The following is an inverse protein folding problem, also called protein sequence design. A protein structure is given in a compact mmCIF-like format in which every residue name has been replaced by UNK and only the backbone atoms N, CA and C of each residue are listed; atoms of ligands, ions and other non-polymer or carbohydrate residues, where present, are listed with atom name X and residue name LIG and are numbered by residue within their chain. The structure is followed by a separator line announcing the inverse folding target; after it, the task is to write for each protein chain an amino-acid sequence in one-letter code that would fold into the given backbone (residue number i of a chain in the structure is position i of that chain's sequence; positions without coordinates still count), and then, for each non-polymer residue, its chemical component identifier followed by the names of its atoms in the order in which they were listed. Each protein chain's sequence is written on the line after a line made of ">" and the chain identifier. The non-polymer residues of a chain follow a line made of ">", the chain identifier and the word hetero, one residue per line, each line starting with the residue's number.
data_IF_273357826896
#
_entry.id   IF_273357826896
#
_cell.length_a   1.000
_cell.length_b   1.000
_cell.length_c   1.000
_cell.angle_alpha   90.00
_cell.angle_beta   90.00
_cell.angle_gamma   90.00
#
_symmetry.space_group_name_H-M   'P 1'
#
loop_
_entity.id
_entity.type
_entity.pdbx_description
1 polymer ?
#
# COMPACT_ATOMS: atom_id res chain seq x y z
N UNK A 1 -30.03 -3.46 -49.20
CA UNK A 1 -31.24 -5.07 -49.41
C UNK A 1 -30.22 -5.33 -47.95
N UNK A 2 -31.33 -5.64 -46.97
CA UNK A 2 -31.83 -6.90 -46.19
C UNK A 2 -30.54 -7.55 -45.45
N UNK A 3 -30.75 -7.78 -44.43
CA UNK A 3 -31.50 -8.63 -43.64
C UNK A 3 -31.22 -9.74 -43.30
N UNK A 4 -30.89 -11.08 -42.73
CA UNK A 4 -31.09 -11.26 -41.27
C UNK A 4 -30.02 -12.03 -40.85
N UNK A 5 -30.12 -12.61 -39.58
CA UNK A 5 -30.94 -12.82 -38.12
C UNK A 5 -29.95 -13.64 -37.37
N UNK A 6 -30.29 -13.41 -36.36
CA UNK A 6 -30.96 -14.55 -34.91
C UNK A 6 -31.33 -13.85 -33.53
N UNK A 7 -32.61 -13.58 -33.75
CA UNK A 7 -33.78 -13.47 -32.68
C UNK A 7 -33.86 -14.61 -31.59
N UNK A 8 -33.87 -14.78 -30.61
CA UNK A 8 -34.76 -15.06 -29.81
C UNK A 8 -35.61 -15.15 -28.10
N UNK A 9 -36.09 -13.91 -28.10
CA UNK A 9 -38.14 -14.18 -27.62
C UNK A 9 -37.71 -14.82 -26.01
N UNK A 10 -38.50 -13.54 -25.51
CA UNK A 10 -39.14 -14.15 -24.34
C UNK A 10 -40.71 -14.15 -24.49
N UNK A 11 -41.49 -14.74 -23.94
CA UNK A 11 -42.90 -14.63 -24.22
C UNK A 11 -44.11 -13.86 -22.78
N UNK A 12 -44.72 -13.02 -23.34
CA UNK A 12 -45.82 -12.41 -21.62
C UNK A 12 -46.74 -13.49 -21.60
N UNK A 13 -47.40 -12.96 -20.15
CA UNK A 13 -48.45 -13.58 -19.68
C UNK A 13 -49.49 -12.35 -18.77
N UNK A 14 -50.09 -12.16 -19.27
CA UNK A 14 -51.45 -10.64 -18.59
C UNK A 14 -51.83 -11.23 -17.24
N UNK A 15 -52.41 -10.95 -16.29
CA UNK A 15 -53.35 -10.29 -16.01
C UNK A 15 -53.95 -10.43 -14.60
N UNK A 16 -54.48 -9.42 -13.86
CA UNK A 16 -55.43 -9.49 -12.86
C UNK A 16 -55.47 -8.91 -11.69
N UNK A 17 -55.78 -7.62 -11.18
CA UNK A 17 -55.26 -6.76 -10.34
C UNK A 17 -56.16 -7.69 -9.08
N UNK A 18 -56.22 -7.58 -7.58
CA UNK A 18 -56.82 -6.62 -6.83
C UNK A 18 -55.72 -5.73 -5.66
N UNK A 19 -56.50 -4.79 -5.00
CA UNK A 19 -55.59 -4.29 -4.54
C UNK A 19 -55.87 -4.60 -2.35
N UNK A 20 -54.40 -3.05 -2.05
CA UNK A 20 -54.76 -2.67 -0.75
C UNK A 20 -53.02 -2.37 -0.23
N UNK A 21 -53.08 -1.32 0.48
CA UNK A 21 -52.65 -0.02 0.24
C UNK A 21 -51.38 0.72 0.92
N UNK A 22 -51.02 1.46 0.45
CA UNK A 22 -49.91 2.68 0.57
C UNK A 22 -49.25 2.49 2.22
N UNK A 23 -47.94 2.32 1.87
CA UNK A 23 -47.22 2.63 3.22
C UNK A 23 -45.73 3.86 2.44
N UNK A 24 -45.90 4.65 2.88
CA UNK A 24 -45.13 6.11 2.50
C UNK A 24 -43.81 6.16 2.24
N UNK A 25 -43.13 6.43 1.05
CA UNK A 25 -41.78 6.65 0.70
C UNK A 25 -41.18 8.02 1.27
N UNK A 26 -39.89 7.28 2.13
CA UNK A 26 -38.98 8.12 3.17
C UNK A 26 -37.82 8.01 1.55
N UNK A 27 -38.16 8.57 0.12
CA UNK A 27 -36.91 8.61 -0.23
C UNK A 27 -36.92 10.43 -0.30
N UNK A 28 -35.70 10.25 0.62
CA UNK A 28 -35.16 11.84 0.78
C UNK A 28 -33.90 11.62 1.69
N UNK A 29 -32.47 11.85 1.46
CA UNK A 29 -31.65 12.25 2.39
C UNK A 29 -30.97 11.03 2.81
N UNK A 30 -29.97 10.34 1.98
CA UNK A 30 -29.08 10.06 2.89
C UNK A 30 -27.32 9.54 1.82
N UNK A 31 -27.46 10.95 0.94
CA UNK A 31 -26.67 11.29 0.06
C UNK A 31 -25.64 12.71 0.60
N UNK A 32 -25.33 12.06 1.48
CA UNK A 32 -23.72 12.90 2.34
C UNK A 32 -23.44 12.51 3.35
N UNK A 33 -22.87 11.07 3.49
CA UNK A 33 -21.72 10.49 4.51
C UNK A 33 -20.42 10.09 3.77
N UNK A 34 -19.54 10.59 4.56
CA UNK A 34 -18.15 10.62 3.57
C UNK A 34 -17.71 8.99 3.82
N UNK A 35 -16.74 8.10 3.59
CA UNK A 35 -16.52 7.41 3.37
C UNK A 35 -15.79 6.60 4.81
N UNK A 36 -16.48 5.82 5.92
CA UNK A 36 -16.60 5.73 7.14
C UNK A 36 -15.32 4.49 7.23
N UNK A 37 -14.18 5.24 7.70
CA UNK A 37 -12.97 3.82 8.38
C UNK A 37 -13.45 3.31 9.88
N UNK A 38 -13.95 1.39 9.15
CA UNK A 38 -14.08 0.92 10.05
C UNK A 38 -12.81 0.50 11.17
N UNK A 39 -13.10 0.20 12.35
CA UNK A 39 -12.09 -0.17 13.24
C UNK A 39 -10.93 -1.67 13.02
N UNK A 40 -11.96 -2.32 11.94
CA UNK A 40 -10.65 -3.80 11.77
C UNK A 40 -9.50 -3.21 10.69
N UNK A 41 -10.03 -1.47 10.14
CA UNK A 41 -8.28 -1.28 9.03
C UNK A 41 -7.47 -0.42 10.08
N UNK A 42 -8.06 -0.33 11.27
CA UNK A 42 -6.83 0.98 12.25
C UNK A 42 -6.52 0.18 13.46
N UNK A 43 -6.75 -1.18 13.22
CA UNK A 43 -6.47 -1.72 15.10
C UNK A 43 -5.94 -3.53 14.92
N UNK A 44 -5.03 -3.66 15.57
CA UNK A 44 -4.46 -4.69 14.95
C UNK A 44 -5.48 -5.90 15.94
N UNK A 45 -5.95 -6.93 15.21
CA UNK A 45 -7.01 -8.15 15.56
C UNK A 45 -5.08 -9.32 16.49
N UNK A 46 -6.19 -9.96 17.25
CA UNK A 46 -5.60 -10.90 17.50
C UNK A 46 -4.98 -12.07 17.05
N UNK A 47 -4.01 -12.06 17.17
CA UNK A 47 -3.39 -13.16 16.27
C UNK A 47 -3.58 -14.16 16.04
N UNK A 48 -3.60 -14.89 15.20
CA UNK A 48 -4.33 -16.93 15.06
C UNK A 48 -3.18 -17.44 15.78
N UNK A 49 -3.83 -18.42 16.34
CA UNK A 49 -2.56 -19.32 16.80
C UNK A 49 -1.54 -18.81 18.15
N UNK A 50 -1.68 -17.63 18.14
CA UNK A 50 -0.57 -17.15 19.24
C UNK A 50 1.13 -17.21 18.25
N UNK A 51 0.61 -17.12 17.25
CA UNK A 51 2.05 -16.95 16.24
C UNK A 51 2.62 -15.59 16.17
N UNK A 52 4.18 -15.75 16.70
CA UNK A 52 5.10 -14.51 16.83
C UNK A 52 5.53 -14.37 15.54
N UNK A 53 6.02 -12.89 15.29
CA UNK A 53 7.05 -12.82 14.07
C UNK A 53 8.04 -13.34 14.62
N UNK A 54 8.60 -13.67 12.49
CA UNK A 54 10.16 -14.66 13.25
C UNK A 54 11.10 -13.42 12.35
N UNK A 55 11.19 -12.29 11.83
CA UNK A 55 11.68 -11.33 11.07
C UNK A 55 12.68 -10.64 12.09
N UNK A 56 13.05 -9.45 11.11
CA UNK A 56 13.61 -8.39 12.16
C UNK A 56 13.48 -7.26 11.79
N UNK A 57 13.18 -6.03 12.69
CA UNK A 57 13.09 -5.04 11.68
C UNK A 57 14.53 -3.79 12.03
N UNK A 58 15.10 -3.56 10.86
CA UNK A 58 16.00 -2.67 10.81
C UNK A 58 16.13 -1.74 9.63
N UNK A 59 16.74 -0.94 9.44
CA UNK A 59 16.83 0.44 8.49
C UNK A 59 17.65 -0.45 7.40
N UNK A 60 16.79 0.22 5.79
CA UNK A 60 16.53 -0.14 4.56
C UNK A 60 16.54 1.19 3.67
N UNK A 61 18.22 2.18 3.30
CA UNK A 61 17.64 3.13 2.95
C UNK A 61 16.63 3.92 3.86
N UNK A 62 17.48 4.01 5.03
CA UNK A 62 17.14 4.91 6.05
C UNK A 62 15.34 4.64 6.50
N UNK A 63 15.01 3.94 6.11
CA UNK A 63 13.64 3.92 6.72
C UNK A 63 13.58 2.13 7.42
N UNK A 64 12.95 1.95 8.86
CA UNK A 64 12.89 1.31 9.34
C UNK A 64 11.89 0.26 8.38
N UNK A 65 12.34 -1.35 8.20
CA UNK A 65 11.31 -1.97 7.79
C UNK A 65 11.75 -3.38 8.58
N UNK A 66 10.78 -4.04 8.32
CA UNK A 66 10.49 -5.60 8.89
C UNK A 66 11.13 -6.33 7.89
N UNK A 67 11.88 -6.97 7.69
CA UNK A 67 12.53 -8.34 6.96
C UNK A 67 12.49 -9.55 7.65
N UNK A 68 11.83 -10.50 6.41
CA UNK A 68 11.88 -11.68 6.59
C UNK A 68 11.92 -12.73 5.45
N UNK A 69 12.70 -13.64 5.97
CA UNK A 69 13.19 -14.45 4.39
C UNK A 69 13.22 -16.31 5.02
N UNK A 70 12.96 -16.90 3.85
CA UNK A 70 12.61 -18.13 4.04
C UNK A 70 13.80 -18.72 4.94
N UNK A 71 13.51 -19.69 5.73
CA UNK A 71 14.40 -20.68 6.56
C UNK A 71 15.73 -20.88 6.08
N UNK A 72 15.27 -21.57 4.63
CA UNK A 72 16.53 -21.99 3.39
C UNK A 72 17.48 -20.80 2.81
N UNK A 73 17.18 -19.80 3.00
CA UNK A 73 18.08 -18.47 1.70
C UNK A 73 19.22 -18.14 2.81
N UNK A 74 20.31 -17.99 2.11
CA UNK A 74 20.05 -18.09 0.61
C UNK A 74 20.52 -19.10 -0.11
N UNK A 75 20.58 -20.58 0.28
CA UNK A 75 20.63 -21.55 -0.14
C UNK A 75 19.56 -22.26 -0.76
N UNK A 76 18.27 -21.68 -0.79
CA UNK A 76 17.14 -21.83 -1.40
C UNK A 76 17.03 -21.13 -2.22
N UNK A 77 16.20 -20.67 -3.29
CA UNK A 77 15.89 -19.39 -4.21
C UNK A 77 14.48 -19.05 -3.47
N UNK A 78 15.00 -17.52 -3.38
CA UNK A 78 13.63 -16.93 -3.18
C UNK A 78 13.29 -15.77 -4.10
N UNK A 79 12.63 -15.49 -4.28
CA UNK A 79 12.44 -13.87 -4.54
C UNK A 79 12.00 -12.72 -3.82
N UNK A 80 12.17 -11.56 -4.35
CA UNK A 80 12.09 -10.38 -3.46
C UNK A 80 10.44 -9.82 -4.12
N UNK A 81 9.65 -9.61 -2.31
CA UNK A 81 8.41 -9.10 -2.29
C UNK A 81 8.54 -7.90 -1.42
N UNK A 82 8.00 -6.71 -2.01
CA UNK A 82 7.90 -5.47 -0.83
C UNK A 82 6.22 -5.56 -0.39
N UNK A 83 6.17 -5.62 1.13
CA UNK A 83 4.96 -5.72 1.35
C UNK A 83 4.54 -3.97 1.75
N UNK A 84 2.99 -3.54 1.15
CA UNK A 84 2.63 -2.21 1.66
C UNK A 84 1.55 -2.43 2.92
N UNK A 85 1.66 -2.10 4.26
CA UNK A 85 0.81 -2.17 4.85
C UNK A 85 -0.69 -0.90 4.77
N UNK A 86 -1.03 -1.21 5.36
CA UNK A 86 -2.46 -0.41 5.62
C UNK A 86 -2.15 0.19 6.93
N UNK A 87 -3.14 1.23 7.78
CA UNK A 87 -2.90 2.27 8.68
C UNK A 87 -2.38 1.78 10.04
N UNK A 88 -2.22 0.44 10.33
CA UNK A 88 -1.72 0.07 11.21
C UNK A 88 -0.14 -0.43 11.18
N UNK A 89 0.59 -0.26 10.09
CA UNK A 89 1.68 0.35 9.90
C UNK A 89 2.67 -0.70 10.53
N UNK A 90 4.09 -0.41 10.20
CA UNK A 90 4.69 -1.73 10.43
C UNK A 90 5.18 -2.15 12.38
N UNK A 91 4.41 -1.33 12.89
CA UNK A 91 4.39 -1.78 14.73
C UNK A 91 3.17 -2.64 14.53
N UNK A 92 2.33 -3.66 13.45
CA UNK A 92 1.57 -4.66 13.77
C UNK A 92 1.97 -5.66 13.59
N UNK A 93 1.87 -6.50 14.79
CA UNK A 93 2.18 -7.81 15.06
C UNK A 93 1.83 -8.88 13.42
N UNK A 94 0.05 -8.34 13.41
CA UNK A 94 -0.30 -9.07 12.26
C UNK A 94 0.30 -8.82 10.91
N UNK A 95 0.49 -7.10 10.87
CA UNK A 95 1.66 -7.26 9.39
C UNK A 95 2.50 -7.91 9.26
N UNK A 96 3.47 -7.94 10.30
CA UNK A 96 4.91 -8.90 10.60
C UNK A 96 4.21 -10.09 10.32
N UNK A 97 3.60 -10.90 10.88
CA UNK A 97 3.09 -12.26 10.74
C UNK A 97 2.64 -12.64 9.49
N UNK A 98 1.77 -10.98 8.61
CA UNK A 98 1.54 -11.27 7.08
C UNK A 98 2.49 -11.56 6.31
N UNK A 99 3.99 -10.95 6.62
CA UNK A 99 5.19 -10.57 6.15
C UNK A 99 5.68 -12.73 5.76
N UNK A 100 5.73 -13.06 7.21
CA UNK A 100 6.03 -13.73 7.47
C UNK A 100 5.41 -15.34 6.74
N UNK A 101 4.30 -15.06 6.58
CA UNK A 101 3.51 -16.17 5.58
C UNK A 101 4.33 -16.17 4.36
N UNK A 102 3.98 -14.78 3.56
CA UNK A 102 5.14 -14.53 2.02
C UNK A 102 6.74 -15.18 2.14
N UNK A 103 6.96 -14.89 3.59
CA UNK A 103 8.31 -15.68 4.01
C UNK A 103 8.73 -17.57 3.87
N UNK A 104 7.78 -18.18 4.09
CA UNK A 104 7.00 -19.41 4.24
C UNK A 104 7.03 -20.19 3.08
N UNK A 105 6.39 -18.99 1.97
CA UNK A 105 5.99 -19.48 0.53
C UNK A 105 7.29 -18.99 -0.51
N UNK A 106 8.47 -18.73 -0.26
CA UNK A 106 9.35 -18.42 -1.16
C UNK A 106 10.10 -17.67 -1.21
N UNK A 107 9.35 -16.32 -0.36
CA UNK A 107 9.73 -14.79 -0.53
C UNK A 107 10.82 -14.34 0.56
N UNK A 108 11.90 -13.39 -0.12
CA UNK A 108 12.30 -12.59 1.15
C UNK A 108 11.42 -11.46 0.72
N UNK A 109 10.79 -10.96 2.26
CA UNK A 109 9.94 -9.66 2.25
C UNK A 109 10.73 -8.64 2.65
N UNK A 110 10.27 -7.59 2.35
CA UNK A 110 10.98 -6.38 2.66
C UNK A 110 9.61 -5.68 2.85
N UNK A 111 9.22 -4.83 4.25
CA UNK A 111 7.83 -4.39 4.71
C UNK A 111 8.12 -3.23 5.39
N UNK A 112 8.10 -1.73 4.68
CA UNK A 112 9.28 -0.61 5.03
C UNK A 112 7.62 0.06 6.04
N UNK A 113 8.54 0.91 6.87
CA UNK A 113 7.52 1.67 7.54
C UNK A 113 6.84 3.08 6.77
N UNK A 114 5.70 3.11 6.14
CA UNK A 114 5.23 4.12 5.18
C UNK A 114 5.13 4.84 5.87
N UNK A 115 4.77 5.17 7.34
CA UNK A 115 4.34 6.24 8.04
C UNK A 115 5.54 6.81 8.84
N UNK A 116 6.78 6.52 9.22
CA UNK A 116 7.46 6.49 10.06
C UNK A 116 6.99 7.03 11.59
N UNK A 117 6.62 6.21 11.85
CA UNK A 117 5.91 6.23 12.99
C UNK A 117 4.83 6.56 13.48
N UNK A 118 4.32 7.66 12.71
CA UNK A 118 2.92 8.17 12.28
C UNK A 118 1.88 7.17 12.33
N UNK A 119 1.82 6.29 12.94
CA UNK A 119 0.19 5.38 12.28
C UNK A 119 -1.18 5.81 12.06
N UNK A 120 -1.79 5.12 11.73
CA UNK A 120 -3.37 5.81 11.38
C UNK A 120 -4.01 5.55 13.32
N UNK A 121 -5.33 6.40 13.43
CA UNK A 121 -5.42 6.83 14.21
C UNK A 121 -6.23 5.65 14.36
N UNK A 122 -6.63 4.87 16.18
CA UNK A 122 -7.25 4.16 16.67
C UNK A 122 -8.51 4.23 17.29
N UNK A 123 -9.41 3.67 17.82
CA UNK A 123 -10.77 3.58 18.40
C UNK A 123 -9.89 4.23 20.06
N UNK A 124 -9.35 3.27 20.29
CA UNK A 124 -8.49 4.01 21.47
C UNK A 124 -7.42 5.82 21.65
N UNK A 125 -7.11 5.81 20.42
CA UNK A 125 -6.55 7.17 20.47
C UNK A 125 -7.88 8.24 20.54
N UNK A 126 -8.62 7.74 19.35
CA UNK A 126 -9.73 8.75 19.25
C UNK A 126 -10.69 8.88 20.57
N UNK A 127 -10.40 8.21 21.27
CA UNK A 127 -11.58 7.52 22.81
C UNK A 127 -10.98 9.26 23.98
N UNK A 128 -9.43 8.95 23.65
CA UNK A 128 -8.83 9.60 24.41
C UNK A 128 -9.01 11.30 24.35
N UNK A 129 -8.59 11.67 22.88
CA UNK A 129 -8.95 12.65 22.08
C UNK A 129 -9.97 13.70 22.67
N UNK A 130 -11.54 12.39 22.37
CA UNK A 130 -12.72 13.24 22.80
C UNK A 130 -13.14 13.15 24.32
N UNK A 131 -12.38 12.06 25.00
CA UNK A 131 -12.10 12.71 26.23
C UNK A 131 -11.31 14.43 26.70
N UNK A 132 -10.65 14.03 25.86
CA UNK A 132 -9.74 15.46 26.33
C UNK A 132 -10.63 16.54 26.13
N UNK A 133 -11.32 16.65 25.29
CA UNK A 133 -12.34 17.78 25.02
C UNK A 133 -13.51 17.51 25.48
N UNK A 134 -13.77 16.61 25.95
CA UNK A 134 -14.98 16.27 26.94
C UNK A 134 -14.86 16.90 28.28
N UNK A 135 -13.60 16.95 28.61
CA UNK A 135 -12.94 17.38 30.44
C UNK A 135 -13.84 19.08 30.25
N UNK A 136 -14.59 19.68 29.67
CA UNK A 136 -14.83 21.22 30.04
C UNK A 136 -16.47 20.65 30.04
N UNK A 137 -17.03 19.51 29.94
CA UNK A 137 -18.95 19.92 30.36
C UNK A 137 -19.23 18.35 30.92
N UNK A 138 -19.22 17.99 32.29
CA UNK A 138 -19.89 17.56 32.80
C UNK A 138 -21.64 17.36 32.12
N UNK A 139 -22.13 15.72 32.71
CA UNK A 139 -23.17 15.31 33.37
C UNK A 139 -24.20 15.14 32.67
N UNK A 140 -24.42 14.33 31.91
CA UNK A 140 -26.50 13.83 31.49
C UNK A 140 -26.93 12.26 30.46
N UNK A 141 -26.75 11.39 31.36
CA UNK A 141 -27.39 10.20 30.49
C UNK A 141 -28.01 10.34 29.49
N UNK A 142 -28.08 9.47 28.30
CA UNK A 142 -28.47 9.10 27.23
C UNK A 142 -28.87 9.50 25.99
N UNK A 143 -28.82 11.15 26.15
CA UNK A 143 -29.28 12.01 24.69
C UNK A 143 -27.62 12.55 24.72
N UNK A 144 -26.51 12.76 25.59
CA UNK A 144 -25.07 12.27 25.42
C UNK A 144 -24.79 11.20 24.48
N UNK A 145 -25.35 10.18 24.65
CA UNK A 145 -24.58 8.83 24.17
C UNK A 145 -24.42 9.00 22.28
N UNK A 146 -25.98 9.55 21.95
CA UNK A 146 -25.54 10.03 20.34
C UNK A 146 -24.84 10.87 20.22
N UNK A 147 -25.08 12.47 20.96
CA UNK A 147 -23.90 13.38 20.58
C UNK A 147 -22.20 12.87 20.96
N UNK A 148 -21.95 11.92 21.43
CA UNK A 148 -20.93 11.49 22.51
C UNK A 148 -20.35 10.64 21.07
N UNK A 149 -21.08 9.73 20.54
CA UNK A 149 -21.19 8.91 19.07
C UNK A 149 -20.95 9.94 17.75
N UNK A 150 -21.52 10.47 17.82
CA UNK A 150 -21.07 11.93 16.75
C UNK A 150 -20.04 12.60 16.90
N UNK A 151 -19.67 13.29 18.02
CA UNK A 151 -18.74 13.72 18.00
C UNK A 151 -17.06 13.30 18.02
N UNK A 152 -17.37 11.89 17.92
CA UNK A 152 -16.27 10.71 18.07
C UNK A 152 -16.09 10.45 16.63
N UNK A 153 -17.26 10.15 16.09
CA UNK A 153 -16.92 9.72 14.43
C UNK A 153 -16.22 11.05 13.83
N UNK A 154 -17.09 12.49 14.00
CA UNK A 154 -16.31 13.49 13.75
C UNK A 154 -15.42 13.82 13.82
N UNK A 155 -14.58 13.57 15.30
CA UNK A 155 -13.19 13.40 15.62
C UNK A 155 -12.38 12.72 14.90
N UNK A 156 -12.56 11.13 14.76
CA UNK A 156 -12.00 10.12 13.72
C UNK A 156 -11.47 10.35 12.88
N UNK A 157 -13.13 11.05 12.14
CA UNK A 157 -12.85 10.92 10.22
C UNK A 157 -11.93 12.48 10.41
N UNK A 158 -11.89 13.28 11.22
CA UNK A 158 -11.09 14.82 11.09
C UNK A 158 -9.58 14.17 11.56
N UNK A 159 -9.30 13.36 12.51
CA UNK A 159 -8.02 12.41 13.16
C UNK A 159 -7.40 11.85 11.60
N UNK A 160 -8.54 10.93 11.16
CA UNK A 160 -7.72 10.52 9.57
C UNK A 160 -7.38 11.24 8.38
N UNK A 161 -8.20 12.22 8.39
CA UNK A 161 -8.11 13.34 7.48
C UNK A 161 -6.51 14.07 7.58
N UNK A 162 -6.37 14.37 8.89
CA UNK A 162 -5.12 14.88 9.27
C UNK A 162 -4.03 14.16 9.11
N UNK A 163 -4.21 12.67 9.59
CA UNK A 163 -3.10 11.54 9.25
C UNK A 163 -2.76 11.17 7.55
N UNK A 164 -4.08 11.02 7.05
CA UNK A 164 -4.06 11.60 5.47
C UNK A 164 -3.04 12.11 5.31
N UNK A 165 -3.08 13.80 5.33
CA UNK A 165 -2.55 14.98 5.03
C UNK A 165 -0.79 14.57 5.42
N UNK A 166 -0.54 13.95 5.88
CA UNK A 166 0.80 13.86 6.83
C UNK A 166 1.33 12.93 5.83
N UNK A 167 0.56 11.97 5.55
CA UNK A 167 1.09 10.48 4.43
C UNK A 167 0.63 10.83 2.65
N UNK A 168 1.20 11.69 2.04
CA UNK A 168 0.95 12.16 1.26
C UNK A 168 2.15 10.98 0.15
N UNK A 169 1.88 10.89 -1.39
CA UNK A 169 2.52 10.45 -2.45
C UNK A 169 3.83 11.21 -2.08
N UNK A 170 3.75 12.37 -2.03
CA UNK A 170 4.78 13.13 -2.10
C UNK A 170 6.11 12.47 -0.98
N UNK A 171 5.56 12.47 0.05
CA UNK A 171 6.31 11.70 1.07
C UNK A 171 7.14 10.38 1.10
N UNK A 172 5.66 9.46 0.33
CA UNK A 172 5.64 8.10 0.84
C UNK A 172 6.31 7.47 -1.11
N UNK A 173 6.38 7.99 -1.74
CA UNK A 173 7.23 7.40 -3.02
C UNK A 173 8.57 7.66 -2.58
N UNK A 174 9.30 9.18 -2.30
CA UNK A 174 10.76 9.01 -1.98
C UNK A 174 11.23 7.93 -1.41
N UNK A 175 10.35 7.83 -0.33
CA UNK A 175 10.63 6.77 0.81
C UNK A 175 10.60 4.99 0.54
N UNK A 176 9.78 4.97 -0.61
CA UNK A 176 9.74 3.52 -1.16
C UNK A 176 10.73 3.55 -2.55
N UNK A 177 10.99 4.47 -2.88
CA UNK A 177 12.44 4.43 -4.03
C UNK A 177 13.76 3.92 -3.02
N UNK A 178 13.93 4.99 -2.04
CA UNK A 178 14.99 4.50 -1.47
C UNK A 178 15.45 2.84 -1.04
N UNK A 179 14.11 2.47 -0.35
CA UNK A 179 13.77 0.93 0.46
C UNK A 179 14.04 0.05 -1.05
N UNK A 180 13.20 0.71 -2.26
CA UNK A 180 13.58 -0.56 -3.24
C UNK A 180 15.18 -0.64 -3.53
N UNK A 181 15.91 0.59 -3.53
CA UNK A 181 17.21 0.44 -4.06
C UNK A 181 17.91 -0.15 -3.10
N UNK A 182 18.05 -0.19 -1.96
CA UNK A 182 18.41 -1.21 -1.16
C UNK A 182 18.37 -2.32 -0.88
N UNK A 183 16.90 -2.45 -0.93
CA UNK A 183 16.49 -4.30 -1.19
C UNK A 183 17.07 -4.58 -2.68
N UNK A 184 17.06 -4.10 -3.35
CA UNK A 184 17.36 -4.42 -4.62
C UNK A 184 19.09 -4.79 -4.96
N UNK A 185 19.88 -3.69 -3.87
CA UNK A 185 21.42 -3.80 -3.71
C UNK A 185 21.56 -5.42 -2.86
N UNK A 186 21.13 -5.30 -1.88
CA UNK A 186 21.38 -6.21 -0.79
C UNK A 186 20.75 -7.25 -1.15
N UNK A 187 19.20 -7.81 -1.52
CA UNK A 187 19.08 -8.95 -2.48
C UNK A 187 18.93 -8.89 -3.14
N UNK A 188 19.97 -8.92 -3.93
CA UNK A 188 20.01 -9.32 -5.88
C UNK A 188 19.99 -9.95 -6.44
N UNK A 189 20.56 -11.29 -5.68
CA UNK A 189 20.23 -12.57 -5.84
C UNK A 189 18.42 -13.34 -5.85
N UNK A 190 17.58 -12.45 -4.76
CA UNK A 190 16.13 -12.90 -4.94
C UNK A 190 15.58 -11.77 -5.86
N UNK A 191 16.08 -10.45 -6.27
CA UNK A 191 15.77 -10.12 -7.11
C UNK A 191 16.19 -10.25 -8.88
N UNK A 192 17.41 -11.20 -9.15
CA UNK A 192 17.36 -12.09 -10.17
C UNK A 192 16.86 -13.09 -10.16
N UNK A 193 16.22 -14.09 -8.92
CA UNK A 193 15.77 -15.28 -9.75
C UNK A 193 14.10 -14.66 -9.98
N UNK A 194 13.79 -13.88 -9.61
CA UNK A 194 12.27 -13.72 -9.58
C UNK A 194 12.31 -12.06 -10.86
N UNK A 195 12.99 -12.31 -11.43
CA UNK A 195 13.40 -11.09 -12.66
C UNK A 195 12.86 -10.04 -12.27
N UNK A 196 13.21 -9.68 -11.51
CA UNK A 196 12.37 -8.31 -10.58
C UNK A 196 11.80 -8.15 -9.01
N UNK A 197 11.03 -7.37 -8.90
CA UNK A 197 10.72 -7.43 -7.57
C UNK A 197 8.58 -7.36 -7.55
N UNK A 198 8.76 -7.90 -6.73
CA UNK A 198 6.96 -8.35 -6.37
C UNK A 198 6.47 -7.22 -5.53
N UNK A 199 5.02 -6.94 -5.67
CA UNK A 199 4.66 -5.75 -4.47
C UNK A 199 3.46 -6.04 -4.27
N UNK A 200 2.59 -6.46 -3.17
CA UNK A 200 1.37 -6.76 -1.98
C UNK A 200 1.58 -5.61 -1.43
N UNK A 201 0.33 -5.24 -1.70
CA UNK A 201 -0.34 -3.83 -0.99
C UNK A 201 -1.99 -3.92 0.06
N UNK A 202 -1.68 -3.50 1.12
CA UNK A 202 -3.17 -3.77 1.96
C UNK A 202 -3.66 -2.17 1.96
N UNK A 203 -5.03 -2.33 2.25
CA UNK A 203 -5.37 -0.57 2.35
C UNK A 203 -4.80 0.53 1.85
N UNK A 204 -4.60 1.59 2.39
CA UNK A 204 -3.31 2.24 2.14
C UNK A 204 -2.08 2.14 1.61
N UNK A 205 -1.44 0.78 1.62
CA UNK A 205 -0.16 0.19 0.84
C UNK A 205 -0.72 -0.26 -0.95
N UNK A 206 -1.72 -0.61 -1.37
CA UNK A 206 -2.71 -0.86 -2.35
C UNK A 206 -2.50 0.15 -3.36
N UNK A 207 -2.68 1.46 -2.96
CA UNK A 207 -2.55 2.12 -3.61
C UNK A 207 -1.16 2.80 -4.38
N UNK A 208 0.01 2.59 -3.85
CA UNK A 208 1.61 2.51 -3.92
C UNK A 208 1.87 1.42 -4.45
N UNK A 209 1.11 0.42 -4.43
CA UNK A 209 1.79 -1.04 -5.56
C UNK A 209 1.01 -0.56 -7.12
N UNK A 210 -0.26 0.23 -7.46
CA UNK A 210 -0.16 0.45 -8.54
C UNK A 210 0.52 2.03 -9.03
N UNK A 211 0.79 3.11 -8.12
CA UNK A 211 1.84 3.34 -8.52
C UNK A 211 3.02 3.37 -9.04
N UNK A 212 3.98 1.88 -8.09
CA UNK A 212 5.19 1.30 -8.95
C UNK A 212 5.33 0.64 -9.77
N UNK A 213 3.72 0.47 -10.37
CA UNK A 213 3.33 -0.65 -11.36
C UNK A 213 3.17 0.29 -12.60
N UNK A 214 3.06 1.59 -12.35
CA UNK A 214 3.48 2.39 -14.02
C UNK A 214 4.63 2.67 -14.47
N UNK A 215 5.10 3.63 -15.56
CA UNK A 215 5.84 3.94 -15.92
C UNK A 215 6.32 5.21 -15.02
N UNK A 216 5.21 5.70 -14.34
CA UNK A 216 5.68 7.33 -13.94
C UNK A 216 5.75 6.82 -12.50
N UNK A 217 6.47 5.54 -11.81
CA UNK A 217 7.50 5.62 -11.16
C UNK A 217 8.41 6.18 -11.39
N UNK A 218 9.53 6.62 -12.23
CA UNK A 218 10.47 7.10 -12.81
C UNK A 218 10.80 8.70 -12.48
N UNK A 219 9.23 9.07 -12.29
CA UNK A 219 9.13 10.70 -11.93
C UNK A 219 10.27 11.33 -10.65
N UNK A 220 10.27 10.21 -9.82
CA UNK A 220 10.41 10.25 -8.11
C UNK A 220 12.07 9.57 -7.92
N UNK A 221 12.91 10.03 -9.38
CA UNK A 221 14.68 10.04 -8.91
C UNK A 221 14.69 11.29 -7.45
N UNK A 222 14.43 10.50 -6.04
CA UNK A 222 15.17 11.98 -5.10
C UNK A 222 17.04 11.19 -5.22
N UNK A 223 17.19 12.79 -5.56
CA UNK A 223 18.91 12.94 -5.15
C UNK A 223 18.74 12.97 -3.93
N UNK A 224 20.30 11.83 -3.66
CA UNK A 224 20.03 11.62 -1.69
C UNK A 224 20.47 13.45 -1.68
N UNK A 225 20.57 13.49 0.07
CA UNK A 225 20.97 14.72 0.78
C UNK A 225 22.22 14.66 0.03
N UNK A 226 23.20 15.57 -0.42
CA UNK A 226 24.23 16.28 -0.91
C UNK A 226 25.05 16.80 0.38
N UNK A 227 25.88 15.53 1.25
CA UNK A 227 27.08 16.15 2.10
C UNK A 227 27.49 17.34 1.23
N UNK A 228 27.01 18.58 2.72
CA UNK A 228 27.54 19.82 2.10
C UNK A 228 29.21 19.91 2.50
N UNK A 229 29.61 20.15 1.58
CA UNK A 229 31.44 20.21 1.29
C UNK A 229 31.44 21.61 2.63
N UNK A 230 32.15 20.67 3.89
CA UNK A 230 33.19 21.31 4.29
C UNK A 230 33.84 22.80 3.79
N UNK A 231 33.92 23.89 3.86
CA UNK A 231 34.78 24.61 3.85
C UNK A 231 34.50 26.52 3.67
N UNK A 232 34.77 26.89 4.74
CA UNK A 232 35.76 27.97 4.49
C UNK A 232 35.74 29.05 5.79
N UNK A 233 36.95 28.86 6.04
CA UNK A 233 37.33 29.83 7.32
C UNK A 233 38.23 30.65 6.58
N UNK A 234 38.01 32.25 6.77
CA UNK A 234 38.68 32.96 6.18
C UNK A 234 39.57 33.36 6.82
N UNK A 235 40.70 33.62 6.21
CA UNK A 235 41.62 35.05 5.61
C UNK A 235 43.03 35.10 6.34
N UNK A 236 44.08 34.70 6.33
CA UNK A 236 45.22 35.47 6.45
C UNK A 236 46.53 35.31 7.58
N UNK A 237 47.45 35.06 7.21
CA UNK A 237 48.91 35.06 7.77
C UNK A 237 49.94 34.84 7.20
N UNK A 238 50.94 35.65 6.28
CA UNK A 238 52.20 35.52 6.42
C UNK A 238 53.32 34.40 6.21
N UNK A 239 53.90 34.31 4.76
CA UNK A 239 55.19 34.19 4.17
C UNK A 239 56.38 33.22 4.90
N UNK A 240 57.13 32.83 3.88
CA UNK A 240 57.70 31.94 3.10
C UNK A 240 58.97 31.66 3.14
N UNK A 241 59.20 30.19 3.01
CA UNK A 241 60.67 29.67 2.10
C UNK A 241 60.68 28.24 2.65
N UNK A 242 61.45 27.27 1.65
CA UNK A 242 61.80 27.35 -0.10
C UNK A 242 62.02 25.66 -0.53
N UNK A 243 62.18 25.81 -1.64
CA UNK A 243 62.77 24.48 -2.53
C UNK A 243 62.53 23.36 -2.44
N UNK A 244 62.39 22.33 -3.32
CA UNK A 244 62.95 22.26 -4.53
C UNK A 244 62.69 20.53 -4.94
N UNK A 245 62.40 20.17 -6.29
CA UNK A 245 62.42 19.30 -6.80
C UNK A 245 62.20 17.52 -6.83
N UNK A 246 60.93 17.20 -7.61
CA UNK A 246 61.42 16.10 -8.63
C UNK A 246 60.45 15.42 -8.53
N UNK A 247 59.45 15.34 -10.13
CA UNK A 247 59.81 14.62 -10.71
C UNK A 247 58.69 13.23 -10.74
N UNK A 248 57.85 12.85 -11.64
CA UNK A 248 56.92 11.91 -11.66
C UNK A 248 55.54 11.68 -12.14
N UNK A 249 55.69 11.58 -13.23
CA UNK A 249 54.35 11.75 -14.44
C UNK A 249 54.10 10.36 -14.96
N UNK A 250 52.45 11.03 -14.43
CA UNK A 250 51.56 9.25 -14.31
C UNK A 250 50.20 9.82 -13.79
N UNK A 251 48.77 10.03 -14.38
CA UNK A 251 47.96 9.97 -15.49
C UNK A 251 46.86 11.09 -15.20
N UNK A 252 46.31 12.11 -15.84
CA UNK A 252 45.32 12.69 -15.24
C UNK A 252 43.73 12.33 -15.52
N UNK A 253 43.77 10.98 -16.27
CA UNK A 253 42.45 10.31 -16.78
C UNK A 253 41.98 9.43 -15.88
N UNK A 254 42.02 9.27 -14.67
CA UNK A 254 41.63 8.20 -13.61
C UNK A 254 40.13 8.37 -12.88
N UNK A 255 39.59 9.47 -13.90
CA UNK A 255 38.22 9.89 -13.35
C UNK A 255 37.03 9.51 -14.41
N UNK A 256 36.64 8.20 -14.61
CA UNK A 256 35.96 7.48 -15.50
C UNK A 256 34.62 6.89 -14.93
N UNK A 257 33.56 7.82 -15.01
CA UNK A 257 31.82 7.03 -14.80
C UNK A 257 31.42 6.84 -13.39
N UNK A 258 32.19 7.70 -12.09
CA UNK A 258 30.95 7.12 -10.92
C UNK A 258 30.05 7.82 -10.79
N UNK A 259 29.65 8.09 -11.93
CA UNK A 259 28.54 9.28 -11.92
C UNK A 259 27.19 8.65 -12.87
N UNK A 260 27.80 8.12 -13.64
CA UNK A 260 27.52 7.51 -15.21
C UNK A 260 26.54 5.99 -14.38
N UNK A 261 27.75 5.26 -13.41
CA UNK A 261 27.21 4.18 -13.25
C UNK A 261 25.85 4.37 -11.91
N UNK A 262 25.79 5.42 -11.38
CA UNK A 262 24.32 5.46 -10.90
C UNK A 262 22.96 5.67 -11.67
N UNK A 263 23.28 6.50 -12.49
CA UNK A 263 22.24 6.51 -13.65
C UNK A 263 21.62 5.24 -14.14
N UNK A 264 22.29 4.01 -14.20
CA UNK A 264 22.11 2.65 -14.81
C UNK A 264 20.43 1.58 -13.63
N UNK A 265 21.23 2.09 -12.35
CA UNK A 265 20.26 1.15 -11.71
C UNK A 265 18.75 1.28 -11.32
N UNK A 266 18.57 2.83 -11.87
CA UNK A 266 17.14 3.12 -11.64
C UNK A 266 16.67 3.74 -12.88
N UNK A 267 17.71 3.64 -14.07
CA UNK A 267 17.81 4.50 -15.41
C UNK A 267 17.03 4.39 -16.73
N UNK A 268 16.12 3.18 -16.87
CA UNK A 268 14.82 2.87 -17.60
C UNK A 268 13.82 3.50 -17.44
N UNK A 269 12.54 3.89 -18.36
CA UNK A 269 11.23 4.35 -18.31
C UNK A 269 10.57 3.33 -17.63
N UNK A 270 9.67 2.82 -16.81
CA UNK A 270 9.29 1.60 -16.36
C UNK A 270 8.67 1.35 -15.23
N UNK A 271 8.05 -0.07 -14.70
CA UNK A 271 7.38 -0.23 -13.41
C UNK A 271 8.94 -0.17 -12.64
N UNK A 272 8.36 -0.29 -11.17
CA UNK A 272 10.26 -0.62 -10.32
C UNK A 272 9.46 -1.91 -9.77
N UNK A 273 8.37 -2.67 -10.25
CA UNK A 273 7.71 -3.98 -9.75
C UNK A 273 7.47 -4.89 -11.04
N UNK A 274 7.66 -6.03 -10.90
CA UNK A 274 7.29 -7.05 -11.86
C UNK A 274 6.25 -7.73 -11.98
N UNK A 275 5.44 -7.75 -10.59
CA UNK A 275 3.68 -7.61 -10.60
C UNK A 275 3.48 -7.28 -9.50
N UNK A 276 2.05 -7.11 -9.54
CA UNK A 276 1.62 -6.41 -8.08
C UNK A 276 0.26 -7.16 -7.35
N UNK A 277 0.19 -7.13 -6.53
CA UNK A 277 -1.60 -7.30 -5.95
C UNK A 277 -2.06 -6.73 -5.06
N UNK A 278 -3.34 -5.89 -5.13
CA UNK A 278 -3.75 -5.48 -4.03
C UNK A 278 -4.88 -5.33 -3.29
N UNK A 279 -5.22 -5.22 -2.15
CA UNK A 279 -5.84 -6.20 -1.08
C UNK A 279 -6.96 -4.66 -0.72
N UNK A 280 -8.06 -4.68 -0.39
CA UNK A 280 -9.18 -3.85 -0.28
C UNK A 280 -8.20 -1.96 -0.11
N UNK A 281 -7.80 -1.76 -1.05
CA UNK A 281 -6.97 -0.92 -1.58
C UNK A 281 -7.93 0.71 -0.86
N UNK A 282 -7.27 1.70 -0.83
CA UNK A 282 -8.23 2.88 -0.25
C UNK A 282 -7.50 4.11 -1.30
N UNK A 283 -7.90 5.33 -1.47
CA UNK A 283 -7.34 6.19 -1.65
C UNK A 283 -7.17 6.63 -3.16
N UNK A 284 -7.40 4.93 -4.04
CA UNK A 284 -7.46 4.87 -5.29
C UNK A 284 -8.27 6.14 -6.00
N UNK A 285 -8.49 6.27 -7.30
CA UNK A 285 -8.68 7.49 -8.10
C UNK A 285 -8.77 6.44 -9.41
N UNK A 286 -9.42 6.55 -10.67
CA UNK A 286 -9.54 5.98 -12.17
C UNK A 286 -7.51 6.91 -12.37
N UNK A 287 -7.82 7.65 -12.27
CA UNK A 287 -6.21 7.99 -12.50
C UNK A 287 -5.09 7.47 -11.93
N UNK A 288 -5.04 6.77 -11.20
CA UNK A 288 -4.13 5.59 -10.33
C UNK A 288 -4.13 4.26 -11.36
N UNK A 289 -4.87 4.06 -12.41
CA UNK A 289 -4.81 2.88 -13.14
C UNK A 289 -3.57 3.54 -14.16
N UNK A 290 -3.96 4.93 -14.87
CA UNK A 290 -3.70 5.42 -16.05
C UNK A 290 -1.87 4.75 -15.96
N UNK A 291 -1.59 4.14 -17.19
CA UNK A 291 0.41 3.88 -16.96
C UNK A 291 1.10 3.27 -16.94
N UNK A 292 -0.20 2.06 -16.44
CA UNK A 292 0.31 0.77 -15.76
C UNK A 292 0.81 -0.80 -16.67
N UNK A 293 1.70 -1.27 -16.22
CA UNK A 293 2.61 -2.23 -17.21
C UNK A 293 2.39 -3.02 -16.72
N UNK A 294 2.88 -3.25 -15.40
CA UNK A 294 2.99 -4.36 -14.48
C UNK A 294 1.60 -5.19 -14.41
N UNK A 295 1.63 -6.56 -14.46
CA UNK A 295 0.14 -7.28 -14.36
C UNK A 295 -0.36 -6.86 -12.60
N UNK A 296 -1.72 -7.40 -12.72
CA UNK A 296 -2.30 -6.47 -11.20
C UNK A 296 -3.76 -7.25 -11.16
N UNK A 297 -3.13 -7.85 -9.74
CA UNK A 297 -4.33 -8.77 -8.80
C UNK A 297 -5.03 -8.00 -8.39
N UNK A 298 -6.19 -7.55 -7.67
CA UNK A 298 -7.28 -7.09 -7.01
C UNK A 298 -8.24 -8.09 -6.56
N UNK A 299 -7.97 -8.02 -5.15
CA UNK A 299 -8.90 -9.10 -3.71
C UNK A 299 -9.43 -7.47 -3.13
N UNK A 300 -10.81 -7.39 -3.89
CA UNK A 300 -11.82 -5.98 -3.62
C UNK A 300 -12.55 -6.37 -2.78
N UNK A 301 -13.26 -5.65 -1.89
CA UNK A 301 -14.61 -6.02 -0.88
C UNK A 301 -15.58 -5.24 -1.75
N UNK A 302 -16.93 -6.24 -1.57
CA UNK A 302 -18.35 -5.52 -2.03
C UNK A 302 -19.00 -4.29 -1.23
N UNK A 303 -19.32 -3.20 -2.19
CA UNK A 303 -19.43 -2.58 -1.64
C UNK A 303 -18.61 -1.52 -1.17
N UNK A 304 -17.67 -1.33 -0.56
CA UNK A 304 -16.34 -0.68 -0.01
C UNK A 304 -16.69 0.60 -0.42
N UNK A 305 -17.17 1.38 0.74
CA UNK A 305 -16.88 2.63 0.70
C UNK A 305 -14.89 3.79 0.10
N UNK A 306 -14.09 2.59 0.56
CA UNK A 306 -12.82 3.13 0.42
C UNK A 306 -12.42 2.80 -0.99
N UNK A 307 -12.98 2.04 -1.61
CA UNK A 307 -12.33 1.59 -2.97
C UNK A 307 -13.78 1.53 -3.75
N UNK A 308 -14.53 2.74 -4.01
CA UNK A 308 -15.58 2.10 -4.54
C UNK A 308 -16.03 1.59 -5.65
N UNK A 309 -17.10 0.58 -6.39
CA UNK A 309 -16.97 -0.33 -7.69
C UNK A 309 -16.80 0.33 -8.40
N UNK A 310 -17.30 1.97 -8.92
CA UNK A 310 -17.43 2.66 -9.97
C UNK A 310 -15.51 2.92 -10.10
N UNK A 311 -15.11 3.09 -9.36
CA UNK A 311 -13.22 3.30 -9.41
C UNK A 311 -12.34 2.06 -9.95
N UNK A 312 -13.21 0.79 -9.26
CA UNK A 312 -12.93 -0.43 -9.60
C UNK A 312 -12.82 -0.75 -10.83
N UNK A 313 -13.97 -0.58 -11.33
CA UNK A 313 -14.66 -0.84 -12.78
C UNK A 313 -13.66 -0.30 -13.60
N UNK A 314 -13.97 1.19 -13.57
CA UNK A 314 -13.06 2.03 -14.30
C UNK A 314 -11.28 1.14 -14.17
N UNK A 315 -10.96 1.03 -13.40
CA UNK A 315 -9.42 0.57 -13.40
C UNK A 315 -9.59 -0.56 -14.15
N UNK A 316 -10.47 -2.05 -13.68
CA UNK A 316 -10.37 -3.18 -14.68
C UNK A 316 -10.75 -2.55 -15.76
N UNK A 317 -11.55 -1.98 -16.64
CA UNK A 317 -11.72 -1.35 -17.73
C UNK A 317 -10.40 -0.96 -18.73
N UNK A 318 -9.59 -0.55 -17.33
CA UNK A 318 -8.54 0.43 -18.30
C UNK A 318 -7.22 -0.67 -18.59
N UNK A 319 -7.50 -1.39 -17.37
CA UNK A 319 -6.43 -2.88 -17.65
C UNK A 319 -6.65 -3.54 -19.11
N UNK A 320 -7.89 -3.69 -19.32
CA UNK A 320 -8.67 -4.68 -20.36
C UNK A 320 -8.53 -4.15 -21.33
N UNK A 321 -8.67 -2.84 -21.45
CA UNK A 321 -8.76 -1.52 -22.63
C UNK A 321 -6.95 -1.60 -23.02
N UNK A 322 -5.99 -1.52 -22.35
CA UNK A 322 -4.76 -1.88 -22.96
C UNK A 322 -3.50 -2.80 -22.98
N UNK A 323 -4.55 -3.98 -22.78
CA UNK A 323 -3.68 -5.28 -22.39
C UNK A 323 -2.49 -5.47 -21.22
N UNK A 324 -2.86 -5.21 -20.01
CA UNK A 324 -2.44 -4.89 -18.91
C UNK A 324 -3.26 -6.74 -18.34
N UNK A 325 -2.30 -7.19 -18.22
CA UNK A 325 -2.80 -8.90 -17.64
C UNK A 325 -3.25 -8.33 -16.10
N UNK A 326 -4.28 -8.55 -15.64
CA UNK A 326 -4.66 -8.58 -14.54
C UNK A 326 -6.11 -9.48 -14.02
N UNK A 327 -5.96 -9.80 -12.91
CA UNK A 327 -7.39 -10.30 -12.67
C UNK A 327 -7.89 -9.53 -11.03
N UNK A 328 -9.56 -9.83 -11.04
CA UNK A 328 -10.28 -9.10 -10.04
C UNK A 328 -11.09 -10.33 -9.72
N UNK A 329 -11.23 -9.81 -7.89
CA UNK A 329 -12.00 -10.87 -7.18
C UNK A 329 -12.96 -9.72 -6.00
N UNK A 330 -14.06 -10.19 -6.26
CA UNK A 330 -14.89 -9.17 -5.08
C UNK A 330 -15.49 -10.02 -4.04
N UNK A 331 -15.01 -9.56 -3.24
CA UNK A 331 -15.76 -10.80 -2.07
C UNK A 331 -16.57 -10.04 -0.93
N UNK A 332 -18.01 -10.73 -1.38
CA UNK A 332 -19.09 -10.16 -0.40
C UNK A 332 -19.26 -10.44 1.45
N UNK A 333 -19.60 -9.46 1.70
CA UNK A 333 -19.62 -9.98 3.76
C UNK A 333 -18.46 -10.18 4.55
N UNK A 334 -17.82 -9.78 3.61
CA UNK A 334 -16.65 -9.79 4.41
C UNK A 334 -15.82 -7.89 4.93
N UNK A 335 -15.44 -7.51 5.93
CA UNK A 335 -15.26 -5.95 5.76
C UNK A 335 -13.81 -5.83 5.22
N UNK A 336 -13.59 -4.40 5.30
CA UNK A 336 -12.65 -3.73 4.55
C UNK A 336 -11.34 -4.16 5.64
N UNK A 337 -10.31 -4.54 5.23
CA UNK A 337 -9.30 -5.14 6.31
C UNK A 337 -9.16 -6.64 6.43
N UNK A 338 -9.87 -7.41 6.04
CA UNK A 338 -10.08 -8.85 5.97
C UNK A 338 -8.96 -9.71 5.24
N UNK A 339 -8.06 -9.06 4.54
CA UNK A 339 -7.15 -10.06 3.62
C UNK A 339 -6.19 -9.92 4.67
N UNK A 340 -5.53 -8.78 5.50
CA UNK A 340 -4.97 -8.95 6.30
C UNK A 340 -4.66 -10.36 7.79
N UNK A 341 -3.67 -11.11 8.10
CA UNK A 341 -4.16 -11.93 9.21
C UNK A 341 -4.55 -10.85 10.20
N UNK A 342 -5.67 -12.01 10.87
CA UNK A 342 -6.19 -11.75 11.98
C UNK A 342 -7.44 -12.41 12.71
N UNK A 343 -7.61 -12.87 13.59
CA UNK A 343 -8.78 -13.29 14.30
C UNK A 343 -9.61 -12.62 14.28
N UNK A 344 -10.76 -13.33 13.31
CA UNK A 344 -12.15 -13.17 13.24
C UNK A 344 -13.38 -14.04 13.98
N UNK A 345 -14.24 -13.01 14.48
CA UNK A 345 -15.16 -14.25 15.40
C UNK A 345 -16.01 -15.05 14.24
N UNK A 346 -16.51 -14.42 12.95
CA UNK A 346 -17.08 -15.12 11.78
C UNK A 346 -16.33 -15.97 11.17
N UNK A 347 -16.63 -17.37 11.22
CA UNK A 347 -15.79 -17.94 10.62
C UNK A 347 -15.71 -18.45 9.08
N UNK A 348 -17.00 -17.39 8.12
CA UNK A 348 -17.12 -16.83 6.91
C UNK A 348 -16.15 -16.30 6.22
N UNK A 349 -15.28 -15.59 7.25
CA UNK A 349 -14.62 -14.36 6.98
C UNK A 349 -13.56 -14.82 7.45
N UNK A 350 -12.73 -15.80 8.09
CA UNK A 350 -11.78 -16.63 8.44
C UNK A 350 -11.17 -17.35 6.75
N UNK A 351 -12.48 -18.15 6.48
CA UNK A 351 -12.46 -18.72 5.22
C UNK A 351 -11.96 -17.61 3.83
N UNK A 352 -12.77 -16.46 3.86
CA UNK A 352 -12.79 -15.28 2.66
C UNK A 352 -11.34 -14.74 3.02
N UNK A 353 -10.49 -15.07 3.85
CA UNK A 353 -9.01 -14.41 4.26
C UNK A 353 -8.14 -15.46 3.65
N UNK A 354 -8.54 -16.60 4.22
CA UNK A 354 -7.54 -17.78 3.68
C UNK A 354 -7.80 -18.06 1.96
N UNK A 355 -8.78 -17.85 1.59
CA UNK A 355 -9.32 -18.18 -0.02
C UNK A 355 -8.66 -16.42 -0.79
N UNK A 356 -8.08 -15.39 -0.07
CA UNK A 356 -7.60 -14.39 -0.52
C UNK A 356 -6.21 -14.11 -0.45
N UNK A 357 -6.01 -15.00 0.44
CA UNK A 357 -4.56 -15.29 0.34
C UNK A 357 -4.09 -15.71 -0.82
N UNK A 358 -4.37 -17.06 -0.88
CA UNK A 358 -4.09 -18.25 -1.77
C UNK A 358 -4.48 -17.25 -3.21
N UNK A 359 -5.43 -16.34 -3.75
CA UNK A 359 -5.58 -15.79 -4.91
C UNK A 359 -4.08 -15.12 -4.82
N UNK A 360 -4.13 -14.67 -4.03
CA UNK A 360 -2.76 -13.83 -4.19
C UNK A 360 -1.43 -14.24 -4.30
N UNK A 361 -1.17 -15.20 -3.59
CA UNK A 361 -0.43 -16.76 -4.06
C UNK A 361 0.37 -17.05 -5.37
N UNK A 362 -1.03 -17.44 -5.41
CA UNK A 362 -1.29 -17.89 -7.03
C UNK A 362 -1.04 -16.88 -7.94
N UNK A 363 -1.44 -15.61 -7.62
CA UNK A 363 -1.09 -14.29 -9.11
C UNK A 363 0.81 -14.36 -8.58
N UNK A 364 1.27 -13.96 -7.44
CA UNK A 364 2.62 -14.25 -7.32
C UNK A 364 3.75 -15.40 -7.91
N UNK A 365 2.81 -16.40 -7.77
CA UNK A 365 3.44 -17.49 -8.13
C UNK A 365 3.57 -17.62 -10.15
N UNK A 366 2.54 -17.18 -10.42
CA UNK A 366 2.15 -17.21 -12.03
C UNK A 366 2.81 -16.35 -12.81
N UNK A 367 3.37 -15.31 -11.91
CA UNK A 367 4.53 -13.98 -12.46
C UNK A 367 6.11 -14.08 -12.30
#
# INVERSE_FOLDING_TARGET
>A
MTAADLATRAPESDAAEDATPAVPSSAADDAAAGPKLCDDCVTDRPTPNGRAPAGEIRKLGDVDTYIVKPSGYPHTPARLLLLLTGGTGLPSTNNQIQADLYADEGFVVVMPDLFGGDVAPNSAAIEEEVRSQESSTAAGGSFLDLFKTKAAETVKSFMIDMWLARHTEAKVLPLLHRVLRAARDEFADAVARGDGVYAVGYCFGGRYVLLLAGDKASQYNVEGPTAKPSGAAPTQGTAPTAQTTTSGAADPNADVDVVALEEGLLGRPGPLIKAGVLAHATLVSPEDFKGLQAPISMVCVESDPMFPDAVRTAGEDYLSQNNVEHEVQVYPGVPHGFAVVGDYADASIQEAQAVAFEQMLKWLNAH
#
